data_IF_341290242322
#
_entry.id   IF_341290242322
#
_cell.length_a   1.000
_cell.length_b   1.000
_cell.length_c   1.000
_cell.angle_alpha   90.00
_cell.angle_beta   90.00
_cell.angle_gamma   90.00
#
_symmetry.space_group_name_H-M   'P 1'
#
loop_
_entity.id
_entity.type
_entity.pdbx_description
1 polymer ?
#
# COMPACT_ATOMS: atom_id res chain seq x y z
N UNK A 1 14.38 -79.91 -21.39
CA UNK A 1 14.52 -79.64 -20.31
C UNK A 1 14.41 -78.42 -20.19
N UNK A 2 13.96 -77.69 -19.88
CA UNK A 2 13.64 -76.41 -19.87
C UNK A 2 14.17 -75.48 -18.68
N UNK A 3 14.92 -74.77 -19.15
CA UNK A 3 15.42 -73.74 -18.18
C UNK A 3 14.58 -71.87 -18.71
N UNK A 4 13.72 -71.95 -17.08
CA UNK A 4 12.79 -70.60 -16.59
C UNK A 4 13.82 -69.47 -16.46
N UNK A 5 14.35 -68.23 -17.06
CA UNK A 5 15.03 -67.23 -16.14
C UNK A 5 14.18 -66.26 -15.92
N UNK A 6 14.34 -66.37 -14.74
CA UNK A 6 13.43 -65.51 -13.75
C UNK A 6 13.93 -64.01 -13.97
N UNK A 7 13.44 -62.75 -14.88
CA UNK A 7 13.80 -61.56 -14.83
C UNK A 7 13.58 -60.68 -13.79
N UNK A 8 14.24 -60.66 -13.47
CA UNK A 8 14.05 -59.27 -11.76
C UNK A 8 13.29 -57.82 -12.61
N UNK A 9 12.36 -57.69 -12.39
CA UNK A 9 12.44 -56.23 -12.52
C UNK A 9 12.73 -55.12 -11.37
N UNK A 10 14.00 -54.51 -11.27
CA UNK A 10 13.95 -53.43 -10.36
C UNK A 10 13.47 -52.20 -10.50
N UNK A 11 11.89 -52.32 -9.49
CA UNK A 11 11.60 -50.56 -9.63
C UNK A 11 12.65 -49.39 -8.80
N UNK A 12 13.13 -48.82 -9.67
CA UNK A 12 13.68 -47.73 -9.23
C UNK A 12 12.44 -46.61 -8.85
N UNK A 13 12.53 -46.19 -7.13
CA UNK A 13 11.58 -45.80 -6.50
C UNK A 13 12.24 -44.27 -6.77
N UNK A 14 11.56 -43.11 -7.38
CA UNK A 14 12.36 -41.99 -8.02
C UNK A 14 11.34 -40.97 -6.19
N UNK A 15 12.26 -40.69 -5.25
CA UNK A 15 11.85 -40.06 -4.58
C UNK A 15 12.03 -38.45 -4.47
N UNK A 16 10.78 -38.49 -5.20
CA UNK A 16 10.51 -36.85 -5.52
C UNK A 16 11.28 -35.83 -3.89
N UNK A 17 11.79 -35.39 -3.48
CA UNK A 17 12.13 -34.57 -2.33
C UNK A 17 11.63 -33.17 -2.53
N UNK A 18 10.40 -33.23 -1.91
CA UNK A 18 10.00 -31.66 -1.80
C UNK A 18 10.30 -30.57 -0.91
N UNK A 19 11.59 -29.76 -1.61
CA UNK A 19 12.08 -29.10 -1.01
C UNK A 19 10.75 -28.10 -0.83
N UNK A 20 10.29 -27.58 0.62
CA UNK A 20 9.37 -26.93 0.66
C UNK A 20 10.27 -25.51 1.40
N UNK A 21 10.08 -24.26 -0.16
CA UNK A 21 10.65 -23.12 0.10
C UNK A 21 9.92 -22.71 1.32
N UNK A 22 10.52 -22.27 2.33
CA UNK A 22 9.93 -21.25 3.44
C UNK A 22 9.75 -19.95 2.94
N UNK A 23 8.43 -19.55 2.34
CA UNK A 23 8.67 -18.09 2.55
C UNK A 23 8.91 -17.65 3.67
N UNK A 24 10.22 -17.12 3.42
CA UNK A 24 10.46 -16.01 4.91
C UNK A 24 9.15 -15.24 5.05
N UNK A 25 8.44 -15.50 6.09
CA UNK A 25 7.57 -14.21 6.73
C UNK A 25 8.70 -13.10 6.92
N UNK A 26 7.22 -12.13 6.25
CA UNK A 26 7.98 -10.66 6.13
C UNK A 26 8.14 -10.37 8.30
N UNK A 27 9.57 -9.69 8.33
CA UNK A 27 9.91 -9.51 9.66
C UNK A 27 9.49 -8.52 10.24
N UNK A 28 7.94 -8.08 9.88
CA UNK A 28 7.01 -7.10 10.41
C UNK A 28 5.45 -7.17 10.59
N UNK A 29 4.27 -6.85 11.12
CA UNK A 29 3.28 -7.00 11.23
C UNK A 29 3.03 -7.04 9.77
N UNK A 30 1.36 -8.23 9.85
CA UNK A 30 0.83 -8.52 8.65
C UNK A 30 0.11 -6.97 8.35
N UNK A 31 0.10 -7.03 7.24
CA UNK A 31 -0.14 -5.87 6.54
C UNK A 31 -2.26 -5.84 6.86
N UNK A 32 -3.08 -4.66 7.15
CA UNK A 32 -3.77 -4.53 7.14
C UNK A 32 -5.21 -3.84 6.01
N UNK A 33 -5.93 -4.02 5.21
CA UNK A 33 -6.42 -3.74 4.39
C UNK A 33 -7.57 -3.06 5.04
N UNK A 34 -7.86 -1.85 4.98
CA UNK A 34 -9.39 -0.49 5.05
C UNK A 34 -9.24 0.20 4.00
N UNK A 35 -10.95 0.35 3.92
CA UNK A 35 -11.45 0.98 3.12
C UNK A 35 -11.85 2.43 3.65
N UNK A 36 -12.00 3.69 3.49
CA UNK A 36 -12.59 4.84 3.72
C UNK A 36 -13.75 5.44 2.85
N UNK A 37 -14.79 5.99 2.55
CA UNK A 37 -15.35 6.91 2.17
C UNK A 37 -15.33 8.32 2.54
N UNK A 38 -14.52 9.17 1.67
CA UNK A 38 -15.09 10.84 1.62
C UNK A 38 -16.13 10.91 1.05
N UNK A 39 -17.28 11.53 1.67
CA UNK A 39 -18.45 11.94 1.24
C UNK A 39 -18.48 13.19 1.07
N UNK A 40 -19.51 13.49 -0.30
CA UNK A 40 -19.24 14.97 -0.99
C UNK A 40 -18.15 15.70 -1.27
N UNK A 41 -17.47 14.63 -1.25
CA UNK A 41 -15.97 15.18 -1.88
C UNK A 41 -15.74 16.32 -2.84
N UNK A 42 -15.45 17.63 -2.91
CA UNK A 42 -15.56 18.68 -4.16
C UNK A 42 -14.31 18.23 -4.39
N UNK A 43 -13.83 18.25 -5.66
CA UNK A 43 -12.81 18.91 -6.85
C UNK A 43 -12.29 19.80 -6.51
N UNK A 44 -11.25 20.18 -6.97
CA UNK A 44 -10.68 21.57 -7.68
C UNK A 44 -11.34 22.12 -8.18
N UNK A 45 -12.23 21.51 -9.42
CA UNK A 45 -12.96 22.19 -10.93
C UNK A 45 -14.85 22.19 -9.92
N UNK A 46 -15.04 22.06 -8.16
CA UNK A 46 -16.01 22.09 -8.05
C UNK A 46 -17.13 21.41 -8.30
N UNK A 47 -16.38 20.53 -9.18
CA UNK A 47 -17.59 19.49 -8.73
C UNK A 47 -17.35 18.54 -8.11
N UNK A 48 -18.74 18.07 -7.32
CA UNK A 48 -18.90 16.99 -6.20
C UNK A 48 -19.70 15.61 -6.56
N UNK A 49 -18.50 14.79 -5.76
CA UNK A 49 -18.26 13.26 -5.77
C UNK A 49 -19.44 13.10 -4.74
N UNK A 50 -20.44 12.51 -4.65
CA UNK A 50 -21.51 12.36 -2.95
C UNK A 50 -20.27 11.34 -2.12
N UNK A 51 -19.52 10.00 -2.92
CA UNK A 51 -18.99 9.00 -2.18
C UNK A 51 -17.72 8.79 -3.17
N UNK A 52 -16.54 9.07 -2.35
CA UNK A 52 -15.17 8.64 -2.87
C UNK A 52 -14.56 8.10 -2.61
N UNK A 53 -14.64 6.40 -2.86
CA UNK A 53 -14.23 5.51 -2.16
C UNK A 53 -12.51 5.82 -1.89
N UNK A 54 -11.69 5.54 -0.51
CA UNK A 54 -10.19 5.43 -0.67
C UNK A 54 -10.37 4.31 0.00
N UNK A 55 -9.28 3.40 -0.27
CA UNK A 55 -8.38 2.23 0.11
C UNK A 55 -7.08 2.49 0.32
N UNK A 56 -6.41 1.75 1.39
CA UNK A 56 -5.51 1.97 1.88
C UNK A 56 -4.88 0.51 2.91
N UNK A 57 -3.69 0.27 2.84
CA UNK A 57 -3.13 -0.65 3.75
C UNK A 57 -2.33 0.06 5.08
N UNK A 58 -2.36 -0.95 5.73
CA UNK A 58 -1.66 -0.18 6.79
C UNK A 58 -0.60 -1.21 7.73
N UNK A 59 0.55 -0.94 8.44
CA UNK A 59 1.24 -1.95 9.04
C UNK A 59 1.38 -1.18 9.95
N UNK A 60 1.74 -1.72 11.35
CA UNK A 60 2.01 -1.41 13.18
C UNK A 60 0.86 -1.20 13.58
N UNK A 61 0.91 -0.90 14.55
CA UNK A 61 -0.12 -0.89 15.72
C UNK A 61 -0.59 1.07 15.62
N UNK A 62 -1.81 1.21 15.34
CA UNK A 62 -2.70 2.40 15.40
C UNK A 62 -1.97 3.66 16.57
N UNK A 63 -1.49 2.87 18.10
CA UNK A 63 -0.62 3.64 18.65
C UNK A 63 0.68 4.00 18.20
N UNK A 64 1.42 3.67 17.11
CA UNK A 64 2.79 3.93 16.61
C UNK A 64 2.58 5.47 16.15
N UNK A 65 3.62 5.91 15.97
CA UNK A 65 4.01 7.29 15.19
C UNK A 65 3.75 7.33 13.15
N UNK A 66 2.74 8.02 13.24
CA UNK A 66 2.02 7.50 11.95
C UNK A 66 2.45 8.38 10.52
N UNK A 67 3.17 7.26 9.67
CA UNK A 67 4.06 7.47 8.54
C UNK A 67 3.13 7.30 7.36
N UNK A 68 3.15 8.66 6.62
CA UNK A 68 2.20 8.15 5.58
C UNK A 68 3.59 7.99 4.24
N UNK A 69 3.02 7.25 3.06
CA UNK A 69 4.19 6.98 2.24
C UNK A 69 2.72 6.86 1.04
N UNK A 70 3.36 7.52 -0.02
CA UNK A 70 2.63 7.91 -1.58
C UNK A 70 3.10 7.44 -2.80
N UNK A 71 2.68 6.52 -3.39
CA UNK A 71 3.04 5.55 -4.23
C UNK A 71 3.08 6.34 -5.60
N UNK A 72 3.80 5.78 -6.73
CA UNK A 72 4.07 6.87 -8.06
C UNK A 72 3.02 6.19 -8.83
N UNK A 73 3.46 6.73 -10.14
CA UNK A 73 2.10 6.95 -11.44
C UNK A 73 2.13 4.96 -11.34
N UNK A 74 0.64 4.57 -11.69
CA UNK A 74 0.30 3.37 -11.72
C UNK A 74 0.44 2.46 -11.11
N UNK A 75 1.10 2.63 -9.41
CA UNK A 75 1.47 2.07 -8.88
C UNK A 75 0.00 1.75 -7.85
N UNK A 76 0.00 1.30 -6.79
CA UNK A 76 -0.68 1.42 -4.89
C UNK A 76 -0.42 1.32 -4.17
N UNK A 77 -0.93 1.33 -2.63
CA UNK A 77 -0.51 1.61 -1.37
C UNK A 77 0.76 0.29 -1.30
N UNK A 78 -0.08 -0.99 -2.00
CA UNK A 78 0.46 -2.23 -1.65
C UNK A 78 1.56 -2.13 -2.46
N UNK A 79 2.15 -1.74 -3.63
CA UNK A 79 3.63 -2.08 -3.85
C UNK A 79 4.78 -1.41 -3.45
N UNK A 80 4.97 -1.03 -2.44
CA UNK A 80 5.52 -1.07 -1.12
C UNK A 80 5.62 -1.88 -0.46
N UNK A 81 4.73 -2.95 -0.38
CA UNK A 81 4.90 -4.29 0.06
C UNK A 81 6.09 -5.62 0.08
N UNK A 82 6.59 -4.93 -1.18
CA UNK A 82 8.16 -5.94 -1.71
C UNK A 82 9.30 -5.56 -1.06
N UNK A 83 9.54 -7.08 -1.30
CA UNK A 83 10.72 -7.12 -0.23
C UNK A 83 11.93 -5.99 -0.24
N UNK A 84 12.27 -5.19 -1.37
CA UNK A 84 13.28 -4.56 -1.77
C UNK A 84 12.47 -3.26 -0.97
N UNK A 85 11.25 -3.33 -0.87
CA UNK A 85 10.68 -1.57 0.41
C UNK A 85 10.67 -2.32 1.88
N UNK A 86 9.65 -2.91 1.83
CA UNK A 86 8.98 -2.93 2.81
C UNK A 86 10.52 -4.37 3.88
N UNK A 87 10.66 -4.69 3.03
CA UNK A 87 11.90 -5.79 3.44
C UNK A 87 13.00 -5.37 4.38
N UNK A 88 13.61 -3.68 3.49
CA UNK A 88 14.45 -2.98 3.98
C UNK A 88 14.34 -2.05 5.19
N UNK A 89 12.77 -1.50 5.21
CA UNK A 89 12.39 -0.74 5.81
C UNK A 89 11.88 -0.81 7.03
N UNK A 90 10.69 -1.70 7.19
CA UNK A 90 9.63 -1.93 7.97
C UNK A 90 9.87 -3.09 9.04
N UNK A 91 10.57 -3.62 9.50
CA UNK A 91 11.15 -4.64 10.20
C UNK A 91 12.07 -3.84 11.44
N UNK A 92 12.39 -4.97 12.39
CA UNK A 92 12.65 -4.61 13.71
C UNK A 92 14.19 -3.84 13.41
N UNK A 93 14.22 -2.43 14.51
CA UNK A 93 15.43 -2.04 13.84
C UNK A 93 15.81 -0.85 12.93
N UNK A 94 14.77 -1.68 12.03
CA UNK A 94 14.68 -0.42 10.39
C UNK A 94 14.28 0.74 10.56
N UNK A 95 14.46 1.90 9.45
CA UNK A 95 14.24 2.99 8.85
C UNK A 95 12.84 3.51 9.84
N UNK A 96 12.25 2.18 9.39
CA UNK A 96 10.80 2.67 9.27
C UNK A 96 9.71 1.33 10.45
N UNK A 97 10.96 0.91 11.29
CA UNK A 97 10.30 -0.11 12.58
C UNK A 97 8.72 0.17 12.47
N UNK A 98 7.77 -1.05 11.94
CA UNK A 98 6.30 -1.13 12.12
C UNK A 98 6.55 -1.33 13.57
N UNK A 99 7.05 -1.57 14.68
CA UNK A 99 6.63 -1.77 15.50
C UNK A 99 6.26 -0.85 16.43
N UNK A 100 7.38 0.53 15.79
CA UNK A 100 7.18 1.64 16.50
C UNK A 100 6.64 2.47 15.52
N UNK A 101 6.44 2.82 14.73
CA UNK A 101 5.93 3.28 13.27
C UNK A 101 3.94 2.85 12.93
N UNK A 102 3.09 3.46 12.65
CA UNK A 102 1.65 3.40 11.92
C UNK A 102 2.16 3.61 10.62
N UNK A 103 3.03 2.72 10.17
CA UNK A 103 2.75 3.26 8.29
C UNK A 103 1.38 3.07 7.71
N UNK A 104 1.15 3.80 7.23
CA UNK A 104 0.00 4.01 6.33
C UNK A 104 0.14 4.50 4.54
N UNK A 105 -0.33 3.42 3.83
CA UNK A 105 -0.20 3.30 2.54
C UNK A 105 -1.62 3.56 1.88
N UNK A 106 -2.02 4.88 1.30
CA UNK A 106 -3.08 4.56 0.98
C UNK A 106 -2.87 4.60 -1.02
N UNK A 107 -3.94 4.02 -1.92
CA UNK A 107 -4.35 4.20 -3.00
C UNK A 107 -4.74 5.54 -3.39
N UNK A 108 -4.00 6.53 -4.23
CA UNK A 108 -4.40 7.36 -4.74
C UNK A 108 -6.19 6.94 -5.74
N UNK A 109 -6.61 8.55 -5.58
CA UNK A 109 -7.83 8.81 -6.43
C UNK A 109 -7.16 8.35 -8.16
N UNK A 110 -8.08 7.30 -8.53
CA UNK A 110 -7.67 6.93 -9.99
C UNK A 110 -6.85 5.50 -9.96
N UNK A 111 -6.21 5.26 -8.93
CA UNK A 111 -5.26 4.29 -8.86
C UNK A 111 -5.76 3.18 -8.04
N UNK A 112 -5.31 2.16 -8.08
CA UNK A 112 -5.76 0.80 -7.05
C UNK A 112 -7.21 -0.06 -6.65
N UNK A 113 -7.41 0.49 -5.55
CA UNK A 113 -9.04 -0.60 -5.28
C UNK A 113 -9.43 1.29 -4.96
N UNK A 114 -9.02 2.12 -4.64
CA UNK A 114 -9.31 3.46 -4.63
C UNK A 114 -10.56 3.91 -5.79
N UNK A 115 -11.47 5.13 -6.03
CA UNK A 115 -12.37 5.14 -6.92
C UNK A 115 -11.70 5.64 -8.03
N UNK A 116 -11.85 4.99 -9.44
CA UNK A 116 -10.98 5.60 -10.69
C UNK A 116 -12.05 5.81 -11.58
N UNK A 117 -11.85 6.25 -12.99
CA UNK A 117 -12.51 6.50 -13.71
C UNK A 117 -13.34 5.37 -14.33
N UNK A 118 -12.69 4.20 -14.21
CA UNK A 118 -12.75 2.62 -14.86
C UNK A 118 -14.21 2.11 -13.74
N UNK A 119 -14.35 2.53 -12.94
CA UNK A 119 -15.41 1.64 -12.06
C UNK A 119 -16.60 2.27 -12.97
N UNK A 120 -17.00 2.97 -13.65
CA UNK A 120 -18.02 3.16 -14.71
C UNK A 120 -18.25 4.70 -14.75
N UNK A 121 -17.87 5.41 -14.15
CA UNK A 121 -18.00 6.76 -14.89
C UNK A 121 -17.00 7.43 -16.05
N UNK A 122 -15.91 6.82 -16.25
CA UNK A 122 -15.13 6.95 -17.48
C UNK A 122 -14.61 8.58 -17.66
N UNK A 123 -15.19 8.24 -19.16
CA UNK A 123 -14.78 9.83 -19.39
C UNK A 123 -15.56 11.30 -18.59
N UNK A 124 -16.12 10.83 -18.23
CA UNK A 124 -17.48 11.78 -16.87
C UNK A 124 -16.99 12.05 -15.52
N UNK A 125 -15.79 10.99 -15.33
CA UNK A 125 -15.26 11.07 -14.10
C UNK A 125 -14.61 12.65 -14.20
N UNK A 126 -14.83 13.56 -12.57
CA UNK A 126 -14.13 14.43 -12.72
C UNK A 126 -12.72 14.63 -13.31
N UNK A 127 -12.90 15.71 -13.91
CA UNK A 127 -11.09 16.40 -13.71
C UNK A 127 -10.34 16.02 -12.06
N UNK A 128 -9.40 15.69 -12.17
CA UNK A 128 -8.77 15.62 -10.82
C UNK A 128 -7.20 16.19 -11.02
N UNK A 129 -7.03 16.63 -9.92
CA UNK A 129 -4.94 17.18 -9.70
C UNK A 129 -4.45 16.39 -9.05
N UNK A 130 -3.23 16.43 -8.44
CA UNK A 130 -2.90 16.43 -7.42
C UNK A 130 -3.43 17.20 -5.69
N UNK A 131 -3.71 18.57 -5.90
CA UNK A 131 -4.54 18.84 -4.94
C UNK A 131 -5.99 18.24 -4.41
N UNK A 132 -6.45 17.33 -5.37
CA UNK A 132 -7.61 16.64 -5.09
C UNK A 132 -6.86 15.25 -4.35
N UNK A 133 -5.59 14.50 -5.01
CA UNK A 133 -5.32 13.59 -4.04
C UNK A 133 -4.71 13.80 -2.61
N UNK A 134 -4.29 15.22 -2.38
CA UNK A 134 -3.58 15.45 -1.03
C UNK A 134 -4.91 15.52 -0.61
N UNK A 135 -5.95 16.45 -0.82
CA UNK A 135 -6.98 16.69 -0.02
C UNK A 135 -7.68 15.67 0.38
N UNK A 136 -7.58 14.78 -0.48
CA UNK A 136 -8.38 13.14 -0.52
C UNK A 136 -7.48 12.36 0.48
N UNK A 137 -6.12 12.18 0.57
CA UNK A 137 -5.15 11.59 1.34
C UNK A 137 -5.13 12.61 2.93
N UNK A 138 -5.58 14.03 2.78
CA UNK A 138 -5.42 14.25 4.13
C UNK A 138 -7.09 14.16 4.82
N UNK A 139 -8.21 14.31 3.76
CA UNK A 139 -9.42 13.59 4.87
C UNK A 139 -9.40 11.96 5.29
N UNK A 140 -8.87 11.16 4.46
CA UNK A 140 -8.29 10.25 5.17
C UNK A 140 -7.86 9.85 6.54
N UNK A 141 -6.74 10.66 6.38
CA UNK A 141 -5.89 10.78 7.70
C UNK A 141 -6.55 11.48 8.23
N UNK A 142 -7.34 12.47 8.74
CA UNK A 142 -7.51 12.96 9.55
C UNK A 142 -9.09 12.41 9.94
N UNK A 143 -10.27 12.16 8.83
CA UNK A 143 -11.51 12.28 9.21
C UNK A 143 -11.62 10.38 9.39
N UNK A 144 -10.69 9.71 8.43
CA UNK A 144 -10.45 8.26 8.55
C UNK A 144 -10.37 8.15 9.71
N UNK A 145 -8.75 8.24 9.69
CA UNK A 145 -7.90 7.93 10.62
C UNK A 145 -8.08 8.25 11.72
N UNK A 146 -8.30 9.31 12.46
CA UNK A 146 -8.71 10.33 13.13
C UNK A 146 -6.61 10.74 13.67
N UNK A 147 -6.28 11.09 12.44
CA UNK A 147 -4.43 11.44 13.07
C UNK A 147 -4.89 12.80 12.89
N UNK A 148 -4.00 13.26 13.81
CA UNK A 148 -4.29 14.88 13.82
C UNK A 148 -2.61 15.36 13.41
N UNK A 149 -1.89 14.64 13.52
CA UNK A 149 0.28 15.03 12.63
C UNK A 149 0.81 13.90 12.39
N UNK A 150 1.39 13.54 11.55
CA UNK A 150 2.45 13.01 10.56
C UNK A 150 3.51 13.21 11.33
N UNK A 151 4.71 11.92 11.89
CA UNK A 151 5.67 11.86 11.86
C UNK A 151 6.34 12.37 10.57
N UNK A 152 5.97 11.31 9.41
CA UNK A 152 6.62 11.45 8.20
C UNK A 152 5.47 11.04 7.21
N UNK A 153 5.64 11.91 5.69
CA UNK A 153 5.08 11.65 4.87
C UNK A 153 6.16 11.27 3.74
N UNK A 154 6.39 10.42 2.65
CA UNK A 154 6.92 10.02 2.20
C UNK A 154 6.67 9.78 0.61
N UNK A 155 7.22 9.69 -0.71
CA UNK A 155 6.82 9.87 -1.94
C UNK A 155 7.62 9.36 -2.85
N UNK A 156 7.20 8.41 -3.54
CA UNK A 156 8.04 7.67 -4.88
C UNK A 156 7.52 8.71 -6.02
N UNK A 157 8.55 9.17 -6.61
CA UNK A 157 7.98 9.40 -8.40
C UNK A 157 6.17 10.67 -7.99
N UNK A 158 5.31 10.26 -8.73
CA UNK A 158 4.06 11.25 -8.79
C UNK A 158 4.08 11.31 -7.05
N UNK A 159 4.04 10.26 -6.42
CA UNK A 159 4.13 10.54 -4.40
C UNK A 159 4.98 11.50 -3.88
N UNK A 160 6.37 11.87 -4.39
CA UNK A 160 7.20 12.44 -4.39
C UNK A 160 6.64 14.09 -4.38
N UNK A 161 5.97 14.25 -5.70
CA UNK A 161 5.35 15.57 -5.69
C UNK A 161 3.63 16.13 -4.85
N UNK A 162 3.25 14.74 -4.82
CA UNK A 162 2.32 14.77 -3.49
C UNK A 162 2.48 15.22 -2.18
N UNK A 163 3.68 14.52 -1.99
CA UNK A 163 4.34 14.74 -0.49
C UNK A 163 4.95 16.34 -0.31
N UNK A 164 5.55 17.13 -1.38
CA UNK A 164 6.23 18.16 -1.59
C UNK A 164 4.35 19.03 -1.67
N UNK A 165 3.46 19.11 -2.16
CA UNK A 165 2.20 19.35 -1.82
C UNK A 165 1.55 19.04 -0.75
N UNK A 166 1.76 18.27 0.12
CA UNK A 166 1.29 18.20 1.33
C UNK A 166 2.34 19.53 2.45
N UNK A 167 3.66 19.51 1.80
CA UNK A 167 4.13 20.40 2.89
C UNK A 167 3.61 21.98 2.43
N UNK A 168 3.57 22.44 1.52
CA UNK A 168 2.69 23.38 1.13
C UNK A 168 1.38 23.66 1.49
N UNK A 169 0.38 22.87 1.21
CA UNK A 169 -0.94 22.68 1.77
C UNK A 169 -1.16 22.65 3.23
N UNK A 170 -0.42 21.55 4.00
CA UNK A 170 -0.38 21.55 5.27
C UNK A 170 0.86 21.37 6.15
N UNK A 171 1.47 22.91 5.93
CA UNK A 171 3.17 22.62 6.45
C UNK A 171 3.28 22.56 8.06
N UNK A 172 2.26 22.26 9.02
CA UNK A 172 2.08 22.09 10.26
C UNK A 172 2.25 20.81 10.44
N UNK A 173 1.40 19.96 9.60
CA UNK A 173 0.38 18.60 9.72
C UNK A 173 1.90 17.67 10.04
N UNK A 174 3.23 18.00 9.28
CA UNK A 174 4.01 16.46 9.47
C UNK A 174 5.50 17.28 10.15
N UNK A 175 6.19 16.11 10.79
CA UNK A 175 7.97 16.93 11.12
C UNK A 175 8.46 16.40 9.68
N UNK A 176 8.57 15.76 9.15
CA UNK A 176 9.29 15.66 8.02
C UNK A 176 8.96 14.97 6.56
N UNK A 177 9.69 15.59 5.68
CA UNK A 177 9.41 15.49 3.99
C UNK A 177 10.47 14.64 3.06
N UNK A 178 9.84 13.34 2.82
CA UNK A 178 10.89 12.62 2.09
C UNK A 178 10.60 12.02 0.18
#
# INVERSE_FOLDING_TARGET
MNRLGIMRRAVAGVVLSWVALSALAADYPAPQQGQWIARDFRFHTGEVMPELRLHYTTIGAPSGQPVLILHGTAGAGASFLSPAFAGELFGPGQPLDASKYFIILPDAIGAGKSTKPSDGLRARFPRYSYDDMVAAQHRLVTEGLGIKHLRLVLGNSMGGMQTWMWGVTYPDFMDVLV
#
